data_IF_469058846985
#
_entry.id   IF_469058846985
#
_cell.length_a   1.000
_cell.length_b   1.000
_cell.length_c   1.000
_cell.angle_alpha   90.00
_cell.angle_beta   90.00
_cell.angle_gamma   90.00
#
_symmetry.space_group_name_H-M   'P 1'
#
loop_
_entity.id
_entity.type
_entity.pdbx_description
1 polymer ?
#
# COMPACT_ATOMS: atom_id res chain seq x y z
N UNK A 1 -6.57 -3.51 0.89
CA UNK A 1 -7.89 -3.31 0.84
C UNK A 1 -8.64 -4.25 -0.03
N UNK A 2 -10.14 -4.64 0.08
CA UNK A 2 -10.95 -4.88 -0.63
C UNK A 2 -11.29 -4.66 -1.91
N UNK A 3 -11.13 -4.70 -2.80
CA UNK A 3 -11.36 -3.64 -4.39
C UNK A 3 -12.11 -5.01 -5.17
N UNK A 4 -12.61 -3.71 -6.06
CA UNK A 4 -13.33 -4.63 -7.41
C UNK A 4 -12.56 -4.07 -8.40
N UNK A 5 -12.23 -4.22 -9.77
CA UNK A 5 -11.45 -4.12 -10.51
C UNK A 5 -12.06 -2.61 -11.28
N UNK A 6 -11.61 -1.50 -11.24
CA UNK A 6 -11.37 -0.20 -12.08
C UNK A 6 -12.14 0.76 -10.30
N UNK A 7 -11.82 0.06 -9.23
CA UNK A 7 -12.38 1.02 -7.84
C UNK A 7 -10.91 1.75 -7.67
N UNK A 8 -10.83 2.91 -7.43
CA UNK A 8 -10.18 4.14 -6.65
C UNK A 8 -10.20 4.53 -5.40
N UNK A 9 -8.62 4.53 -5.12
CA UNK A 9 -8.66 4.40 -3.55
C UNK A 9 -7.40 5.46 -3.84
N UNK A 10 -8.04 6.67 -3.40
CA UNK A 10 -6.56 7.96 -2.29
C UNK A 10 -5.88 7.35 -1.34
N UNK A 11 -4.30 7.57 -1.63
CA UNK A 11 -3.73 7.14 -0.29
C UNK A 11 -2.71 7.83 0.28
N UNK A 12 -2.24 8.16 1.13
CA UNK A 12 -1.06 9.00 1.55
C UNK A 12 -0.36 8.10 2.58
N UNK A 13 0.60 7.67 2.75
CA UNK A 13 1.16 6.94 3.72
C UNK A 13 2.94 7.68 3.92
N UNK A 14 2.88 7.80 5.24
CA UNK A 14 4.54 8.56 5.73
C UNK A 14 4.74 7.56 6.95
N UNK A 15 6.38 7.63 7.07
CA UNK A 15 6.92 7.42 8.00
C UNK A 15 7.70 8.31 8.62
N UNK A 16 7.54 8.09 10.43
CA UNK A 16 8.51 8.84 11.32
C UNK A 16 9.72 8.15 11.81
N UNK A 17 10.34 9.00 11.95
CA UNK A 17 11.60 7.77 12.68
C UNK A 17 12.65 7.23 11.50
N UNK A 18 12.43 7.09 10.15
CA UNK A 18 13.57 6.84 9.48
C UNK A 18 13.07 6.44 7.92
N UNK A 19 12.78 5.75 7.05
CA UNK A 19 12.44 5.30 5.84
C UNK A 19 12.41 3.71 5.94
N UNK A 20 11.48 3.43 5.05
CA UNK A 20 11.10 1.95 3.96
C UNK A 20 11.30 2.06 2.53
N UNK A 21 11.43 0.66 2.46
CA UNK A 21 11.54 -0.47 1.32
C UNK A 21 10.06 -0.73 1.37
N UNK A 22 9.15 -0.53 -0.01
CA UNK A 22 7.74 -0.65 -0.03
C UNK A 22 7.41 -1.15 -0.99
N UNK A 23 6.32 -1.78 -1.34
CA UNK A 23 5.37 -2.55 -2.45
C UNK A 23 4.31 -2.42 -2.19
N UNK A 24 3.42 -1.15 -3.19
CA UNK A 24 2.00 -1.50 -3.39
C UNK A 24 1.80 -2.11 -4.52
N UNK A 25 0.79 -3.19 -3.91
CA UNK A 25 0.24 -4.49 -4.25
C UNK A 25 -1.16 -4.83 -4.41
N UNK A 26 -0.92 -5.66 -5.31
CA UNK A 26 -2.46 -6.33 -5.75
C UNK A 26 -2.53 -8.14 -5.40
N UNK A 27 -3.43 -8.74 -4.68
CA UNK A 27 -3.44 -10.18 -5.10
C UNK A 27 -4.99 -10.86 -4.96
N UNK A 28 -5.02 -11.81 -5.85
CA UNK A 28 -6.24 -12.74 -5.87
C UNK A 28 -5.61 -14.10 -6.13
N UNK A 29 -6.60 -14.95 -6.22
CA UNK A 29 -6.15 -16.15 -6.52
C UNK A 29 -5.63 -16.70 -7.53
N UNK A 30 -4.22 -16.98 -7.76
CA UNK A 30 -3.43 -17.47 -9.01
C UNK A 30 -2.82 -16.00 -9.50
N UNK A 31 -3.24 -14.52 -8.80
CA UNK A 31 -3.01 -13.20 -9.45
C UNK A 31 -2.04 -12.61 -8.49
N UNK A 32 -0.87 -12.08 -8.47
CA UNK A 32 -0.69 -10.79 -7.87
C UNK A 32 0.75 -9.92 -8.78
N UNK A 33 0.69 -8.57 -8.21
CA UNK A 33 0.96 -7.65 -9.20
C UNK A 33 1.50 -6.46 -7.91
N UNK A 34 2.68 -6.04 -8.27
CA UNK A 34 3.06 -4.76 -7.79
C UNK A 34 2.74 -3.49 -8.83
N UNK A 35 2.22 -2.65 -8.37
CA UNK A 35 1.60 -1.36 -8.89
C UNK A 35 3.25 -0.23 -8.71
N UNK A 36 3.65 -0.17 -7.43
CA UNK A 36 5.16 0.37 -7.31
C UNK A 36 5.97 -0.21 -6.28
N UNK A 37 7.15 -0.06 -6.64
CA UNK A 37 8.52 -0.38 -5.39
C UNK A 37 9.38 0.51 -5.41
N UNK A 38 9.27 0.84 -4.16
CA UNK A 38 10.28 1.86 -3.70
C UNK A 38 11.38 1.32 -2.48
N UNK A 39 12.65 1.97 -2.32
CA UNK A 39 14.04 2.05 -1.41
C UNK A 39 14.19 2.75 -1.01
N UNK A 40 14.14 2.96 0.34
CA UNK A 40 14.50 4.33 1.03
C UNK A 40 13.90 5.28 0.78
N UNK A 41 12.07 5.15 1.22
CA UNK A 41 11.10 6.23 1.06
C UNK A 41 10.82 6.35 1.99
N UNK A 42 10.88 7.65 2.54
CA UNK A 42 9.88 8.00 3.78
C UNK A 42 8.62 8.56 3.54
N UNK A 43 7.93 8.72 2.75
CA UNK A 43 6.73 9.11 2.37
C UNK A 43 5.90 9.00 0.48
N UNK A 44 4.64 8.52 0.34
CA UNK A 44 4.58 8.17 -1.14
C UNK A 44 3.06 8.52 -0.77
N UNK A 45 1.88 9.11 -2.02
CA UNK A 45 0.56 9.21 -2.25
C UNK A 45 0.42 9.10 -3.60
N UNK A 46 -1.04 8.73 -3.71
CA UNK A 46 -1.58 8.92 -4.98
C UNK A 46 -2.85 8.10 -5.13
N UNK A 47 -3.48 7.60 -6.44
CA UNK A 47 -4.48 7.02 -6.76
C UNK A 47 -3.98 5.78 -6.54
N UNK A 48 -4.31 4.44 -5.77
CA UNK A 48 -4.65 3.38 -6.82
C UNK A 48 -6.12 3.00 -6.94
N UNK A 49 -5.77 2.39 -8.43
CA UNK A 49 -6.19 2.04 -9.09
C UNK A 49 -6.37 0.28 -9.27
N UNK A 50 -7.60 -0.45 -8.73
CA UNK A 50 -7.49 -2.04 -8.62
C UNK A 50 -7.69 -2.66 -10.36
N UNK A 51 -6.06 -3.21 -10.44
CA UNK A 51 -6.05 -3.84 -12.05
C UNK A 51 -6.89 -4.74 -11.90
N UNK A 52 -7.71 -5.95 -10.84
CA UNK A 52 -8.23 -6.83 -11.03
C UNK A 52 -9.52 -6.25 -9.52
N UNK A 53 -10.57 -7.11 -9.41
CA UNK A 53 -11.27 -7.67 -7.94
C UNK A 53 -10.39 -8.56 -7.29
N UNK A 54 -10.30 -8.17 -6.38
CA UNK A 54 -8.74 -8.57 -5.54
C UNK A 54 -8.65 -8.10 -4.11
N UNK A 55 -7.16 -8.24 -3.61
CA UNK A 55 -6.62 -7.57 -2.50
C UNK A 55 -5.60 -6.43 -2.69
N UNK A 56 -5.55 -5.17 -2.31
CA UNK A 56 -4.82 -4.44 -2.79
C UNK A 56 -4.34 -3.66 -1.64
N UNK A 57 -2.87 -3.25 -1.80
CA UNK A 57 -2.42 -2.77 -0.11
C UNK A 57 -1.42 -2.31 -0.35
N UNK A 58 -0.30 -2.39 0.75
CA UNK A 58 1.17 -2.07 1.23
C UNK A 58 2.18 -3.24 1.69
N UNK A 59 2.86 -3.23 1.51
CA UNK A 59 4.02 -3.97 2.32
C UNK A 59 5.08 -3.34 2.45
N UNK A 60 5.43 -2.93 3.70
CA UNK A 60 6.26 -2.05 3.80
C UNK A 60 7.79 -2.80 5.17
N UNK A 61 8.73 -2.26 4.56
CA UNK A 61 9.99 -3.30 5.33
C UNK A 61 11.30 -2.69 5.48
N UNK A 62 11.57 -1.79 6.85
CA UNK A 62 11.76 -1.37 7.81
C UNK A 62 13.74 -1.93 7.69
N UNK A 63 14.50 -1.26 7.30
CA UNK A 63 15.98 -2.16 7.20
C UNK A 63 16.94 -1.45 8.05
N UNK A 64 16.33 0.01 8.58
CA UNK A 64 17.52 0.65 9.52
C UNK A 64 16.86 -0.47 11.00
N UNK A 65 17.97 0.20 11.78
CA UNK A 65 17.92 -0.43 13.35
C UNK A 65 17.60 0.53 14.19
N UNK A 66 16.79 1.57 13.67
CA UNK A 66 16.05 2.42 14.81
C UNK A 66 14.22 2.08 14.23
N UNK A 67 13.08 1.88 15.48
CA UNK A 67 11.96 1.66 15.14
C UNK A 67 11.69 3.16 14.20
N UNK A 68 10.10 2.26 12.88
CA UNK A 68 9.59 3.51 12.48
C UNK A 68 8.33 3.34 12.92
N UNK A 69 7.66 4.29 12.58
CA UNK A 69 5.78 4.69 12.51
C UNK A 69 5.73 4.76 11.22
N UNK A 70 5.02 4.09 10.72
CA UNK A 70 4.44 3.92 9.07
C UNK A 70 2.56 4.58 9.53
N UNK A 71 1.89 5.80 9.14
CA UNK A 71 0.70 6.12 9.02
C UNK A 71 0.44 6.15 7.44
N UNK A 72 -0.80 5.21 6.86
CA UNK A 72 -1.17 5.25 6.23
C UNK A 72 -2.90 5.64 6.31
N UNK A 73 -2.65 6.75 5.62
CA UNK A 73 -4.62 7.31 5.05
C UNK A 73 -4.90 6.43 3.72
N UNK A 74 -6.17 6.50 3.60
CA UNK A 74 -6.88 6.16 2.69
C UNK A 74 -8.55 6.25 2.79
N UNK A 75 -8.78 6.91 1.22
CA UNK A 75 -10.45 7.25 1.12
C UNK A 75 -10.74 6.48 -0.30
N UNK A 76 -11.77 5.94 -0.50
CA UNK A 76 -12.66 5.75 -2.06
C UNK A 76 -13.26 4.60 -1.88
N UNK A 77 -13.07 3.78 -2.77
CA UNK A 77 -13.84 2.30 -2.96
C UNK A 77 -13.37 1.26 -2.94
N UNK A 78 -13.13 0.94 -1.61
CA UNK A 78 -13.10 -0.55 -1.03
C UNK A 78 -14.34 -0.76 -0.01
N UNK A 79 -14.32 -1.72 0.30
CA UNK A 79 -15.36 -2.66 1.09
C UNK A 79 -14.85 -2.90 2.62
N UNK A 80 -13.58 -3.13 2.31
CA UNK A 80 -12.77 -3.71 3.91
C UNK A 80 -11.01 -2.88 3.55
N UNK A 81 -10.82 -2.70 4.75
CA UNK A 81 -9.08 -2.46 5.26
C UNK A 81 -9.00 -3.74 6.22
N UNK A 82 -7.84 -4.36 5.87
CA UNK A 82 -7.55 -5.43 6.95
C UNK A 82 -6.09 -4.93 6.99
N UNK A 83 -6.09 -4.41 8.75
CA UNK A 83 -4.66 -4.52 9.34
C UNK A 83 -4.48 -5.29 10.03
N UNK A 84 -2.99 -5.32 9.48
CA UNK A 84 -2.21 -6.86 10.42
C UNK A 84 -1.35 -6.24 10.99
#
# INVERSE_FOLDING_TARGET
>A
MKMSEGDKANYSWAVTGGEVNFDTHGDALGKAISYEKGRGVASDEGVLEAAFTGNHGWFWRNRGDSDVQVVLRTRGDYSTIKTM
#
